data_IF_459770472119
#
_entry.id   IF_459770472119
#
_cell.length_a   1.000
_cell.length_b   1.000
_cell.length_c   1.000
_cell.angle_alpha   90.00
_cell.angle_beta   90.00
_cell.angle_gamma   90.00
#
_symmetry.space_group_name_H-M   'P 1'
#
loop_
_entity.id
_entity.type
_entity.pdbx_description
1 polymer ?
#
# COMPACT_ATOMS: atom_id res chain seq x y z
N UNK A 1 13.54 19.44 -6.34
CA UNK A 1 12.99 19.40 -4.72
C UNK A 1 13.72 17.83 -4.32
N UNK A 2 14.38 18.10 -3.55
CA UNK A 2 14.81 16.49 -2.98
C UNK A 2 13.84 15.51 -2.48
N UNK A 3 13.29 14.64 -3.07
CA UNK A 3 12.50 13.74 -2.75
C UNK A 3 13.02 12.41 -1.76
N UNK A 4 12.57 11.90 -0.47
CA UNK A 4 13.04 11.28 0.05
C UNK A 4 12.29 9.90 -0.43
N UNK A 5 12.86 8.93 -0.72
CA UNK A 5 12.28 7.68 -1.37
C UNK A 5 12.98 6.32 -0.61
N UNK A 6 12.26 5.89 0.55
CA UNK A 6 12.57 4.35 1.11
C UNK A 6 11.89 3.48 0.08
N UNK A 7 12.59 2.77 -0.70
CA UNK A 7 12.37 1.45 -1.54
C UNK A 7 12.10 0.30 -0.77
N UNK A 8 12.31 0.44 0.17
CA UNK A 8 12.12 -1.36 1.26
C UNK A 8 11.10 -1.34 2.00
N UNK A 9 10.56 -0.10 2.54
CA UNK A 9 9.18 0.44 2.69
C UNK A 9 7.85 0.62 2.06
N UNK A 10 8.44 1.32 0.66
CA UNK A 10 7.27 0.81 -0.55
C UNK A 10 7.55 -0.54 -1.13
N UNK A 11 8.04 -1.31 -0.98
CA UNK A 11 7.95 -2.71 -1.57
C UNK A 11 7.08 -3.43 -0.18
N UNK A 12 7.34 -3.21 0.65
CA UNK A 12 6.34 -3.99 2.17
C UNK A 12 5.28 -3.10 1.97
N UNK A 13 4.85 -2.08 1.95
CA UNK A 13 3.50 -1.69 1.64
C UNK A 13 2.96 -2.09 0.25
N UNK A 14 3.45 -2.16 -1.15
CA UNK A 14 2.83 -3.03 -1.89
C UNK A 14 2.65 -4.25 -2.04
N UNK A 15 3.09 -4.95 -1.35
CA UNK A 15 3.14 -6.19 -0.71
C UNK A 15 1.89 -6.88 -0.17
N UNK A 16 1.73 -6.11 1.37
CA UNK A 16 1.00 -5.77 1.91
C UNK A 16 -1.00 -5.88 1.04
N UNK A 17 -0.29 -4.82 0.39
CA UNK A 17 -1.66 -3.90 -0.37
C UNK A 17 -2.15 -5.46 -1.11
N UNK A 18 -1.09 -5.89 -1.92
CA UNK A 18 -1.54 -7.09 -2.92
C UNK A 18 -1.85 -8.26 -2.17
N UNK A 19 -1.42 -8.11 -1.19
CA UNK A 19 -1.82 -9.34 -0.17
C UNK A 19 -3.56 -9.38 0.16
N UNK A 20 -3.95 -8.24 0.54
CA UNK A 20 -5.37 -7.75 0.99
C UNK A 20 -5.83 -8.07 -0.47
N UNK A 21 -5.83 -7.46 -1.29
CA UNK A 21 -6.23 -7.52 -2.70
C UNK A 21 -6.75 -9.09 -3.00
N UNK A 22 -5.76 -10.12 -2.82
CA UNK A 22 -5.84 -11.72 -3.10
C UNK A 22 -6.64 -12.43 -2.22
N UNK A 23 -6.63 -12.03 -0.75
CA UNK A 23 -7.88 -12.47 -0.06
C UNK A 23 -8.88 -12.54 -0.56
N UNK A 24 -9.30 -11.15 -1.26
CA UNK A 24 -10.75 -10.82 -1.54
C UNK A 24 -11.01 -11.55 -2.51
N UNK A 25 -10.41 -12.42 -3.34
CA UNK A 25 -10.10 -12.76 -4.83
C UNK A 25 -10.54 -12.01 -5.70
N UNK A 26 -9.85 -10.37 -5.64
CA UNK A 26 -10.11 -9.62 -6.78
C UNK A 26 -9.09 -9.38 -7.41
N UNK A 27 -9.01 -8.98 -8.83
CA UNK A 27 -8.02 -9.08 -9.96
C UNK A 27 -8.22 -7.32 -9.94
N UNK A 28 -6.56 -6.75 -10.63
CA UNK A 28 -6.51 -5.93 -10.27
C UNK A 28 -7.49 -4.91 -11.50
N UNK A 29 -8.05 -4.92 -12.40
CA UNK A 29 -9.41 -4.49 -12.91
C UNK A 29 -10.51 -4.27 -12.20
N UNK A 30 -10.74 -5.15 -11.77
CA UNK A 30 -12.01 -5.02 -10.66
C UNK A 30 -11.89 -4.29 -9.28
N UNK A 31 -10.40 -3.96 -9.39
CA UNK A 31 -10.15 -3.20 -8.15
C UNK A 31 -10.16 -1.74 -8.49
N UNK A 32 -9.32 -1.54 -9.63
CA UNK A 32 -9.54 -0.05 -10.09
C UNK A 32 -10.75 0.46 -10.92
N UNK A 33 -12.17 -0.72 -11.38
CA UNK A 33 -13.19 -0.36 -11.36
C UNK A 33 -14.00 -0.07 -10.25
N UNK A 34 -13.95 -0.64 -9.32
CA UNK A 34 -14.84 -0.11 -8.14
C UNK A 34 -13.81 1.44 -7.40
N UNK A 35 -12.70 1.88 -7.43
CA UNK A 35 -12.22 2.74 -6.66
C UNK A 35 -11.62 3.78 -7.37
N UNK A 36 -11.12 4.07 -8.90
CA UNK A 36 -10.63 4.37 -9.61
C UNK A 36 -9.01 4.57 -9.79
N UNK A 37 -8.59 3.67 -8.81
CA UNK A 37 -7.23 3.19 -8.29
C UNK A 37 -6.41 2.28 -8.82
N UNK A 38 -5.88 2.82 -9.77
CA UNK A 38 -4.25 1.84 -10.55
C UNK A 38 -3.51 0.83 -9.63
N UNK A 39 -3.84 0.30 -9.03
CA UNK A 39 -3.17 -0.65 -8.12
C UNK A 39 -2.51 -0.98 -8.91
N UNK A 40 -1.88 -1.55 -9.58
CA UNK A 40 -0.88 -2.50 -10.31
C UNK A 40 0.80 -1.26 -10.45
N UNK A 41 0.63 -0.29 -10.42
CA UNK A 41 1.39 0.50 -10.22
C UNK A 41 1.88 0.26 -9.04
N UNK A 42 1.24 0.63 -7.94
CA UNK A 42 1.15 0.32 -6.36
C UNK A 42 1.92 -0.83 -5.89
N UNK A 43 1.27 -2.07 -6.78
CA UNK A 43 2.00 -3.61 -6.43
C UNK A 43 3.42 -3.80 -6.85
N UNK A 44 3.56 -3.26 -7.62
CA UNK A 44 5.39 -3.10 -8.21
C UNK A 44 5.90 -2.13 -7.30
N UNK A 45 5.62 -1.09 -6.66
CA UNK A 45 6.67 -0.20 -5.33
C UNK A 45 7.39 0.41 -6.67
N UNK A 46 6.20 1.33 -7.91
CA UNK A 46 6.95 1.76 -8.88
C UNK A 46 6.91 3.71 -8.35
N UNK A 47 5.89 3.82 -7.91
CA UNK A 47 5.91 5.09 -7.01
C UNK A 47 5.69 5.19 -5.46
N UNK A 48 6.21 6.48 -4.99
CA UNK A 48 5.86 6.74 -3.74
C UNK A 48 3.91 7.30 -3.89
N UNK A 49 2.90 6.59 -3.23
CA UNK A 49 1.71 7.09 -3.01
C UNK A 49 1.31 7.81 -2.12
N UNK A 50 0.26 8.86 -2.36
CA UNK A 50 -0.31 9.92 -1.17
C UNK A 50 -0.35 8.83 -0.06
N UNK A 51 -0.18 9.56 1.03
CA UNK A 51 -0.92 8.74 2.63
C UNK A 51 -2.63 8.53 2.17
N UNK A 52 -3.44 9.65 1.47
CA UNK A 52 -4.81 9.74 1.47
C UNK A 52 -4.96 8.67 -0.20
N UNK A 53 -4.48 8.84 -0.50
CA UNK A 53 -4.27 7.24 -1.04
C UNK A 53 -4.63 6.13 -0.90
N UNK A 54 -3.55 5.52 -0.03
CA UNK A 54 -3.73 4.59 1.18
C UNK A 54 -5.05 4.29 1.98
N UNK A 55 -4.96 5.41 2.20
CA UNK A 55 -6.79 5.53 3.62
C UNK A 55 -7.64 4.87 2.83
N UNK A 56 -7.52 5.39 1.35
CA UNK A 56 -9.02 5.03 0.23
C UNK A 56 -8.82 3.44 0.01
N UNK A 57 -7.26 2.84 0.02
CA UNK A 57 -7.32 1.52 -0.32
C UNK A 57 -7.44 0.86 0.93
N UNK A 58 -7.02 1.61 2.13
CA UNK A 58 -8.02 0.50 3.74
C UNK A 58 -9.18 0.86 3.76
N UNK A 59 -10.36 2.30 3.23
CA UNK A 59 -11.19 2.02 3.42
C UNK A 59 -11.97 0.91 2.40
N UNK A 60 -11.67 0.85 1.68
CA UNK A 60 -12.20 -0.26 0.54
C UNK A 60 -12.05 -1.54 1.05
N UNK A 61 -11.15 -2.20 1.82
CA UNK A 61 -10.73 -3.41 2.47
C UNK A 61 -11.26 -3.03 3.81
N UNK A 62 -12.15 -2.45 4.25
CA UNK A 62 -12.65 -2.18 6.09
C UNK A 62 -11.34 -2.15 6.75
N UNK A 63 -10.39 -2.14 6.51
CA UNK A 63 -9.08 -2.11 7.43
C UNK A 63 -8.71 -0.46 7.88
N UNK A 64 -8.55 -0.59 9.02
CA UNK A 64 -8.20 0.82 9.76
C UNK A 64 -6.95 0.98 9.28
N UNK A 65 -6.43 2.19 8.87
CA UNK A 65 -4.82 2.90 8.49
C UNK A 65 -3.74 2.52 9.89
N UNK A 66 -4.08 2.14 11.01
CA UNK A 66 -3.40 1.45 12.28
C UNK A 66 -3.17 -0.04 11.93
N UNK A 67 -4.35 -0.27 11.45
CA UNK A 67 -3.71 -2.14 11.60
C UNK A 67 -3.03 -2.13 9.88
N UNK A 68 -3.47 -1.76 9.00
CA UNK A 68 -2.65 -1.53 8.24
C UNK A 68 -1.20 -1.19 8.38
N UNK A 69 -0.49 -0.39 8.92
CA UNK A 69 0.78 0.11 9.59
C UNK A 69 1.57 -0.95 10.22
N UNK A 70 0.72 -1.61 11.62
CA UNK A 70 0.95 -2.74 11.81
C UNK A 70 1.96 -3.86 11.88
N UNK A 71 1.58 -3.89 10.60
CA UNK A 71 2.24 -5.24 9.88
C UNK A 71 3.05 -5.01 8.50
N UNK A 72 3.33 -4.35 8.80
CA UNK A 72 4.59 -3.21 8.01
C UNK A 72 6.25 -3.70 8.48
N UNK A 73 7.20 -4.41 8.59
CA UNK A 73 8.02 -4.92 8.97
C UNK A 73 8.08 -3.38 9.97
N UNK A 74 8.95 -3.57 10.84
CA UNK A 74 9.54 -2.68 11.77
C UNK A 74 10.91 -1.63 10.61
N UNK A 75 10.65 -1.24 10.11
CA UNK A 75 11.89 -0.38 9.72
C UNK A 75 12.65 0.21 10.77
N UNK A 76 13.90 -0.53 11.16
CA UNK A 76 14.67 -0.39 11.97
C UNK A 76 15.03 1.27 12.12
N UNK A 77 14.03 1.75 12.64
CA UNK A 77 14.89 3.03 13.69
C UNK A 77 16.14 2.77 13.84
N UNK A 78 17.38 3.56 13.17
CA UNK A 78 18.48 3.85 13.63
C UNK A 78 18.58 3.65 15.19
N UNK A 79 18.61 2.99 16.15
CA UNK A 79 19.10 3.28 17.62
C UNK A 79 19.67 4.29 17.88
N UNK A 80 19.52 5.39 17.81
CA UNK A 80 20.76 6.31 18.49
C UNK A 80 21.34 6.16 19.58
#
# INVERSE_FOLDING_TARGET
>A
MKKYIDEALLKEIALRIKVLRKEKDLSQIEFLIATDINISRIEIAKNNMTISTLKAICNYFDISLSDFLKDIPKSKFPKE
#
